data_IF_849788756806
#
_entry.id   IF_849788756806
#
_cell.length_a   1.000
_cell.length_b   1.000
_cell.length_c   1.000
_cell.angle_alpha   90.00
_cell.angle_beta   90.00
_cell.angle_gamma   90.00
#
_symmetry.space_group_name_H-M   'P 1'
#
loop_
_entity.id
_entity.type
_entity.pdbx_description
1 polymer ?
#
# COMPACT_ATOMS: atom_id res chain seq x y z
N UNK A 1 -17.40 -25.30 13.94
CA UNK A 1 -17.97 -25.12 12.28
C UNK A 1 -18.92 -23.88 12.22
N UNK A 2 -20.17 -23.75 13.10
CA UNK A 2 -20.85 -22.35 12.67
C UNK A 2 -20.06 -21.01 13.09
N UNK A 3 -19.23 -21.34 13.82
CA UNK A 3 -18.68 -20.20 14.64
C UNK A 3 -17.79 -19.62 13.28
N UNK A 4 -17.00 -20.36 13.24
CA UNK A 4 -15.89 -20.16 11.48
C UNK A 4 -16.93 -19.54 10.77
N UNK A 5 -18.11 -19.87 10.40
CA UNK A 5 -18.82 -19.60 9.32
C UNK A 5 -19.29 -18.18 9.72
N UNK A 6 -19.70 -18.14 10.83
CA UNK A 6 -19.77 -16.49 11.81
C UNK A 6 -18.57 -15.58 11.69
N UNK A 7 -17.74 -15.68 11.77
CA UNK A 7 -15.96 -14.87 11.92
C UNK A 7 -16.23 -14.49 10.60
N UNK A 8 -15.94 -15.42 9.69
CA UNK A 8 -16.11 -15.31 8.15
C UNK A 8 -17.27 -14.08 7.61
N UNK A 9 -18.62 -14.38 7.73
CA UNK A 9 -19.48 -13.51 7.59
C UNK A 9 -19.11 -12.22 8.42
N UNK A 10 -18.62 -11.70 9.68
CA UNK A 10 -18.62 -11.05 9.98
C UNK A 10 -16.86 -10.07 9.77
N UNK A 11 -15.96 -10.84 9.30
CA UNK A 11 -15.11 -10.43 8.50
C UNK A 11 -15.16 -9.49 7.12
N UNK A 12 -16.09 -10.84 6.47
CA UNK A 12 -16.53 -10.28 5.54
C UNK A 12 -17.43 -9.06 5.24
N UNK A 13 -18.09 -8.64 6.09
CA UNK A 13 -19.56 -7.16 6.27
C UNK A 13 -18.61 -5.91 6.63
N UNK A 14 -17.42 -6.56 7.61
CA UNK A 14 -16.45 -5.37 7.80
C UNK A 14 -15.83 -5.21 6.74
N UNK A 15 -15.59 -5.71 5.96
CA UNK A 15 -14.50 -5.29 4.91
C UNK A 15 -15.57 -4.55 3.40
N UNK A 16 -16.12 -4.72 3.79
CA UNK A 16 -17.50 -4.04 2.66
C UNK A 16 -18.33 -2.77 3.09
N UNK A 17 -18.10 -2.44 4.60
CA UNK A 17 -18.72 -1.45 4.87
C UNK A 17 -16.89 -0.51 4.71
N UNK A 18 -16.13 -0.79 5.23
CA UNK A 18 -14.75 -0.12 5.09
C UNK A 18 -14.70 0.42 3.46
N UNK A 19 -15.12 -0.64 2.26
CA UNK A 19 -15.24 -0.23 0.88
C UNK A 19 -15.69 0.53 0.46
N UNK A 20 -16.94 0.82 0.99
CA UNK A 20 -18.49 1.64 0.84
C UNK A 20 -18.03 2.68 1.31
N UNK A 21 -17.05 3.67 2.65
CA UNK A 21 -16.44 4.79 3.21
C UNK A 21 -15.59 5.10 2.24
N UNK A 22 -14.84 4.34 1.79
CA UNK A 22 -13.33 4.82 1.01
C UNK A 22 -14.22 5.16 -0.42
N UNK A 23 -15.27 4.29 -1.03
CA UNK A 23 -16.02 4.95 -2.55
C UNK A 23 -16.36 6.28 -2.03
N UNK A 24 -17.06 6.38 -1.07
CA UNK A 24 -17.61 7.90 -0.99
C UNK A 24 -16.37 9.10 -0.74
N UNK A 25 -15.42 8.20 -0.17
CA UNK A 25 -14.25 9.83 -0.07
C UNK A 25 -13.27 9.94 -1.12
N UNK A 26 -13.63 8.98 -2.17
CA UNK A 26 -12.66 8.76 -3.18
C UNK A 26 -13.37 9.87 -4.68
N UNK A 27 -14.78 10.10 -4.11
CA UNK A 27 -15.41 10.69 -5.37
C UNK A 27 -15.25 12.28 -5.55
N UNK A 28 -14.21 12.64 -4.33
CA UNK A 28 -13.72 13.86 -4.22
C UNK A 28 -12.97 14.38 -4.51
N UNK A 29 -11.84 13.50 -5.25
CA UNK A 29 -10.12 13.63 -4.97
C UNK A 29 -10.04 13.78 -6.38
N UNK A 30 -10.61 13.45 -7.61
CA UNK A 30 -10.22 13.42 -9.28
C UNK A 30 -9.84 14.30 -9.56
N UNK A 31 -8.72 14.87 -9.89
CA UNK A 31 -8.28 15.75 -10.51
C UNK A 31 -7.95 14.95 -12.21
N UNK A 32 -8.13 15.05 -12.81
CA UNK A 32 -8.28 14.28 -13.82
C UNK A 32 -6.73 14.22 -15.37
N UNK A 33 -6.10 15.52 -14.88
CA UNK A 33 -4.74 15.51 -15.92
C UNK A 33 -3.53 15.17 -15.62
N UNK A 34 -3.06 15.26 -13.99
CA UNK A 34 -1.98 14.39 -13.27
C UNK A 34 -2.23 13.12 -13.66
N UNK A 35 -3.17 12.23 -12.84
CA UNK A 35 -3.37 10.99 -12.89
C UNK A 35 -3.35 10.06 -13.89
N UNK A 36 -3.18 10.07 -15.54
CA UNK A 36 -2.83 9.58 -16.37
C UNK A 36 -1.52 9.15 -16.86
N UNK A 37 -0.75 9.77 -16.22
CA UNK A 37 0.50 9.30 -16.34
C UNK A 37 1.35 8.75 -14.76
N UNK A 38 0.63 8.45 -14.14
CA UNK A 38 1.42 8.07 -13.08
C UNK A 38 0.71 6.80 -12.66
N UNK A 39 -0.67 6.59 -13.44
CA UNK A 39 -1.48 5.02 -13.34
C UNK A 39 -0.73 4.16 -14.13
N UNK A 40 0.13 4.87 -15.57
CA UNK A 40 0.61 3.19 -16.27
C UNK A 40 1.78 3.26 -15.32
N UNK A 41 2.63 4.22 -14.90
CA UNK A 41 3.63 3.40 -14.27
C UNK A 41 3.99 2.23 -13.27
N UNK A 42 2.86 2.63 -11.98
CA UNK A 42 2.67 1.97 -11.20
C UNK A 42 1.48 2.21 -10.94
N UNK A 43 0.45 1.40 -11.65
CA UNK A 43 -0.90 0.68 -11.45
C UNK A 43 -0.88 -0.86 -10.98
N UNK A 44 -0.03 -1.27 -10.62
CA UNK A 44 0.62 -2.23 -9.64
C UNK A 44 1.34 -2.05 -9.06
N UNK A 45 1.54 -2.10 -7.13
CA UNK A 45 2.68 -2.02 -6.71
C UNK A 45 2.60 -3.46 -6.09
N UNK A 46 4.31 -3.69 -6.18
CA UNK A 46 4.82 -4.90 -5.73
C UNK A 46 4.92 -5.00 -4.27
N UNK A 47 4.67 -6.12 -3.71
CA UNK A 47 4.57 -6.19 -2.31
C UNK A 47 6.24 -5.47 -1.74
N UNK A 48 7.09 -5.48 -2.41
CA UNK A 48 8.31 -4.62 -1.54
C UNK A 48 7.91 -2.88 -1.70
N UNK A 49 7.27 -2.67 -3.08
CA UNK A 49 6.90 -1.08 -3.22
C UNK A 49 5.97 -0.70 -1.79
N UNK A 50 5.18 -1.63 -2.03
CA UNK A 50 4.08 -1.25 -0.84
C UNK A 50 4.27 -1.28 0.19
N UNK A 51 5.39 -2.13 0.65
CA UNK A 51 6.11 -2.18 2.05
C UNK A 51 6.90 -0.98 2.21
N UNK A 52 8.05 -0.94 1.20
CA UNK A 52 8.34 1.00 1.48
C UNK A 52 7.17 2.04 1.35
N UNK A 53 6.53 2.11 0.78
CA UNK A 53 5.99 3.23 1.23
C UNK A 53 4.87 2.84 2.10
N UNK A 54 4.74 1.97 2.67
CA UNK A 54 3.98 1.85 4.00
C UNK A 54 4.94 2.55 5.40
N UNK A 55 6.24 1.92 5.08
CA UNK A 55 7.56 2.57 6.09
C UNK A 55 7.45 3.98 6.19
N UNK A 56 7.03 4.24 5.18
CA UNK A 56 7.64 5.97 5.10
C UNK A 56 6.17 6.68 5.89
N UNK A 57 5.38 6.04 6.48
CA UNK A 57 4.43 7.04 7.21
C UNK A 57 5.36 7.33 8.53
N UNK A 58 6.51 7.61 8.63
CA UNK A 58 7.32 7.83 9.31
C UNK A 58 8.56 8.55 8.75
N UNK A 59 9.42 9.10 8.83
CA UNK A 59 11.08 9.66 8.28
C UNK A 59 11.72 8.77 8.24
N UNK A 60 12.32 8.18 7.70
CA UNK A 60 13.08 7.25 7.09
C UNK A 60 14.21 7.70 6.47
N UNK A 61 15.54 7.39 6.25
CA UNK A 61 16.58 6.95 5.49
C UNK A 61 16.46 5.99 5.12
N UNK A 62 17.47 5.39 3.76
CA UNK A 62 17.34 4.35 3.12
C UNK A 62 17.80 3.06 3.76
N UNK A 63 18.65 2.62 4.79
CA UNK A 63 18.68 2.05 5.64
C UNK A 63 18.00 1.57 6.49
N UNK A 64 17.06 2.12 7.45
CA UNK A 64 15.96 1.96 8.26
C UNK A 64 14.77 1.74 7.60
N UNK A 65 14.12 2.30 6.27
CA UNK A 65 13.72 1.59 5.23
C UNK A 65 13.55 0.38 4.75
N UNK A 66 15.07 -0.27 4.75
CA UNK A 66 15.03 -1.61 4.60
C UNK A 66 14.98 -2.42 5.99
N UNK A 67 15.28 -1.53 7.09
CA UNK A 67 15.22 -2.61 8.33
C UNK A 67 14.00 -2.43 8.88
N UNK A 68 13.01 -1.58 8.44
CA UNK A 68 11.77 -1.09 8.50
C UNK A 68 11.11 -2.37 8.18
N UNK A 69 11.46 -2.71 7.13
CA UNK A 69 10.55 -3.34 5.98
C UNK A 69 10.63 -5.28 6.24
N UNK A 70 12.18 -5.27 6.92
CA UNK A 70 11.96 -6.78 7.52
C UNK A 70 11.46 -7.15 8.49
N UNK A 71 11.64 -5.78 9.14
CA UNK A 71 11.02 -6.26 10.44
C UNK A 71 9.30 -6.35 10.56
N UNK A 72 8.47 -5.18 9.41
CA UNK A 72 7.34 -5.30 9.68
C UNK A 72 6.58 -6.69 8.66
N UNK A 73 7.59 -7.88 7.91
CA UNK A 73 7.07 -8.38 7.55
C UNK A 73 7.66 -9.96 7.64
N UNK A 74 8.31 -9.56 9.19
CA UNK A 74 8.70 -11.04 9.60
C UNK A 74 10.52 -11.55 8.83
N UNK A 75 10.81 -10.79 7.92
CA UNK A 75 11.47 -11.01 7.16
C UNK A 75 10.88 -11.85 5.96
N UNK A 76 9.72 -11.82 5.91
CA UNK A 76 9.01 -12.50 4.28
C UNK A 76 8.96 -11.87 3.23
N UNK A 77 9.34 -10.21 3.53
CA UNK A 77 9.74 -9.55 2.04
C UNK A 77 11.21 -8.29 2.49
N UNK A 78 12.36 -8.68 1.58
CA UNK A 78 13.35 -8.21 2.19
C UNK A 78 13.03 -7.08 1.03
N UNK A 79 14.16 -5.86 1.11
CA UNK A 79 14.61 -5.40 0.03
C UNK A 79 16.15 -4.31 -0.17
N UNK A 80 16.51 -5.16 -1.30
CA UNK A 80 18.07 -5.32 -1.57
C UNK A 80 18.34 -3.79 -1.39
N UNK A 81 19.34 -3.10 -1.16
CA UNK A 81 19.97 -1.81 -1.45
C UNK A 81 19.84 -1.60 -3.07
N UNK A 82 19.93 -2.21 -3.98
CA UNK A 82 19.90 -1.70 -5.58
C UNK A 82 18.65 -1.45 -5.99
N UNK A 83 17.30 -2.36 -5.15
CA UNK A 83 15.89 -2.09 -5.60
C UNK A 83 15.59 -1.08 -4.94
N UNK A 84 15.85 -0.31 -3.68
CA UNK A 84 15.35 0.94 -2.66
C UNK A 84 16.16 1.89 -3.46
N UNK A 85 17.25 2.10 -3.76
CA UNK A 85 17.81 2.92 -4.80
C UNK A 85 17.34 3.24 -5.87
N UNK A 86 16.54 2.42 -6.88
CA UNK A 86 16.28 2.10 -7.82
C UNK A 86 14.68 2.79 -7.74
N UNK A 87 13.95 2.49 -6.58
CA UNK A 87 12.98 3.03 -6.49
C UNK A 87 12.32 4.29 -5.62
N UNK A 88 13.18 4.89 -4.71
CA UNK A 88 13.12 5.71 -4.27
C UNK A 88 13.05 6.97 -5.28
N UNK A 89 14.03 7.68 -6.06
CA UNK A 89 13.91 8.66 -7.03
C UNK A 89 12.80 8.09 -7.59
N UNK A 90 11.96 7.59 -8.22
CA UNK A 90 11.00 7.22 -8.83
C UNK A 90 9.82 7.63 -8.04
N UNK A 91 9.77 7.36 -6.97
CA UNK A 91 8.80 7.07 -6.13
C UNK A 91 8.86 8.99 -5.78
N UNK A 92 9.56 9.56 -5.62
CA UNK A 92 9.67 10.72 -5.29
C UNK A 92 9.79 11.56 -6.31
N UNK A 93 10.21 11.40 -7.74
CA UNK A 93 9.33 11.98 -8.93
C UNK A 93 7.66 12.11 -9.75
N UNK A 94 7.58 10.98 -9.33
CA UNK A 94 5.90 10.79 -9.16
C UNK A 94 5.34 11.46 -8.19
N UNK A 95 5.80 11.81 -7.02
CA UNK A 95 5.64 12.85 -5.71
C UNK A 95 4.70 11.83 -5.29
N UNK A 96 5.03 10.73 -4.66
CA UNK A 96 4.52 9.68 -4.00
C UNK A 96 5.08 9.52 -2.20
N UNK A 97 6.99 10.50 -2.92
CA UNK A 97 7.38 10.45 -1.09
C UNK A 97 8.05 11.36 -1.36
N UNK A 98 8.47 12.36 -0.23
CA UNK A 98 9.54 13.62 -0.48
C UNK A 98 10.58 13.56 0.39
N UNK A 99 11.80 14.57 0.13
CA UNK A 99 13.07 14.48 0.90
C UNK A 99 12.33 15.59 1.66
N UNK A 100 12.58 14.93 2.92
CA UNK A 100 12.33 15.76 4.14
C UNK A 100 13.67 16.47 4.71
N UNK A 101 14.79 15.79 4.66
CA UNK A 101 16.11 16.57 4.97
C UNK A 101 17.28 15.76 4.79
N UNK A 102 18.07 16.62 4.42
CA UNK A 102 19.71 15.77 4.06
C UNK A 102 20.69 16.00 5.90
N UNK A 103 20.63 14.90 6.39
CA UNK A 103 21.79 14.86 7.52
C UNK A 103 23.21 14.06 7.51
N UNK A 104 24.25 14.26 7.63
CA UNK A 104 25.44 13.40 7.62
C UNK A 104 25.11 12.52 6.33
N UNK A 105 24.67 13.26 5.08
CA UNK A 105 24.89 12.30 3.76
C UNK A 105 23.94 11.39 3.50
N UNK A 106 22.76 11.39 4.51
CA UNK A 106 21.89 10.53 4.58
C UNK A 106 20.41 11.32 3.75
N UNK A 107 19.73 11.18 2.84
CA UNK A 107 18.87 11.60 2.46
C UNK A 107 17.14 11.09 3.33
N UNK A 108 16.73 11.19 4.02
CA UNK A 108 15.46 11.29 4.55
C UNK A 108 14.56 11.48 4.07
N UNK A 109 13.29 10.21 3.73
CA UNK A 109 12.48 10.61 3.25
C UNK A 109 10.99 10.24 4.35
N UNK A 110 10.02 10.89 4.17
CA UNK A 110 8.86 10.76 4.17
C UNK A 110 7.45 10.48 2.91
N UNK A 111 6.40 10.17 3.52
CA UNK A 111 5.19 9.89 2.33
C UNK A 111 4.57 10.92 1.76
N UNK A 112 4.19 11.32 0.84
CA UNK A 112 3.20 12.00 1.05
C UNK A 112 1.63 11.81 0.89
N UNK A 113 0.62 12.82 0.96
CA UNK A 113 -0.69 12.54 1.21
C UNK A 113 -0.93 11.55 -0.46
N UNK A 114 -0.24 12.44 -1.43
CA UNK A 114 -0.60 11.30 -2.74
C UNK A 114 0.03 9.86 -3.04
N UNK A 115 1.08 9.72 -1.99
CA UNK A 115 1.41 8.54 -1.68
C UNK A 115 0.82 7.43 -0.94
N UNK A 116 -0.21 8.29 0.06
CA UNK A 116 -0.84 7.42 1.12
C UNK A 116 -2.70 6.78 0.55
N UNK A 117 -2.91 7.92 -0.21
CA UNK A 117 -3.69 7.70 -0.90
C UNK A 117 -3.62 6.77 -2.28
N UNK A 118 -2.19 6.35 -3.09
CA UNK A 118 -2.10 5.38 -3.69
C UNK A 118 -1.55 4.06 -2.92
N UNK A 119 -1.47 4.23 -1.45
CA UNK A 119 -1.33 3.02 -0.46
C UNK A 119 -2.98 2.39 -0.54
N UNK A 120 -3.83 3.38 -0.27
CA UNK A 120 -5.51 3.27 0.06
C UNK A 120 -5.78 2.22 -0.96
N UNK A 121 -5.73 3.09 -2.22
CA UNK A 121 -6.27 2.06 -4.39
C UNK A 121 -6.01 0.87 -3.93
N UNK A 122 -4.09 0.62 -3.37
CA UNK A 122 -3.96 -0.69 -3.03
C UNK A 122 -4.54 -1.42 -1.67
N UNK A 123 -4.84 -1.31 -1.05
CA UNK A 123 -5.28 -2.03 0.01
C UNK A 123 -7.02 -2.30 -0.64
N UNK A 124 -7.95 -1.33 -1.18
CA UNK A 124 -8.94 -1.67 -2.09
C UNK A 124 -8.81 -2.91 -2.95
N UNK A 125 -7.83 -2.79 -3.72
CA UNK A 125 -7.87 -3.83 -4.25
C UNK A 125 -7.33 -5.19 -3.67
N UNK A 126 -6.94 -5.46 -3.03
CA UNK A 126 -6.47 -6.49 -1.80
C UNK A 126 -7.65 -7.30 -1.31
N UNK A 127 -8.51 -5.85 -0.90
CA UNK A 127 -9.96 -6.67 -0.13
C UNK A 127 -10.65 -7.02 -0.70
N UNK A 128 -10.86 -6.59 -2.45
CA UNK A 128 -11.71 -7.15 -3.22
C UNK A 128 -10.66 -8.21 -3.68
N UNK A 129 -9.54 -8.60 -4.25
CA UNK A 129 -9.23 -9.82 -3.88
C UNK A 129 -9.45 -10.88 -3.05
N UNK A 130 -9.27 -10.41 -1.14
CA UNK A 130 -9.57 -11.28 -0.20
C UNK A 130 -11.28 -11.89 -0.44
N UNK A 131 -12.24 -10.90 -0.48
CA UNK A 131 -13.67 -10.88 -0.68
C UNK A 131 -13.79 -12.09 -1.78
N UNK A 132 -13.62 -12.31 -2.94
CA UNK A 132 -13.60 -12.99 -4.08
C UNK A 132 -12.88 -14.06 -3.59
N UNK A 133 -11.81 -14.37 -2.99
CA UNK A 133 -11.72 -15.30 -2.52
C UNK A 133 -12.29 -16.43 -1.49
N UNK A 134 -13.05 -15.46 -0.65
CA UNK A 134 -13.60 -16.44 0.75
C UNK A 134 -15.29 -16.52 0.18
N UNK A 135 -15.83 -16.05 -0.94
CA UNK A 135 -16.83 -16.26 -1.45
C UNK A 135 -17.13 -17.51 -2.25
N UNK A 136 -15.46 -17.78 -2.90
CA UNK A 136 -15.44 -18.92 -3.98
C UNK A 136 -15.36 -20.22 -2.70
N UNK A 137 -14.60 -19.96 -1.86
CA UNK A 137 -14.78 -21.07 -0.51
C UNK A 137 -16.27 -21.53 -0.11
N UNK A 138 -16.80 -20.31 -0.06
CA UNK A 138 -18.69 -20.43 0.13
C UNK A 138 -19.32 -21.13 -0.67
N UNK A 139 -18.82 -21.26 -1.68
CA UNK A 139 -19.36 -21.70 -3.02
C UNK A 139 -19.06 -23.26 -2.69
N UNK A 140 -18.50 -23.72 -2.61
CA UNK A 140 -17.42 -24.84 -2.62
C UNK A 140 -18.18 -25.77 -1.22
N UNK A 141 -18.82 -25.39 -0.32
CA UNK A 141 -19.30 -25.91 0.88
C UNK A 141 -20.16 -25.92 0.91
N UNK A 142 -20.56 -25.99 -0.22
CA UNK A 142 -22.35 -26.16 -0.46
C UNK A 142 -22.54 -27.40 -1.26
#
# INVERSE_FOLDING_TARGET
MLEIKRAKSAFILLLLSNIDIMRLKNLSIFDKRGEKMARKEFETLTPQMFYILLSLYEPLCGLEIMEKVNEMTEGDVSVGAGTLYALLPRFENIGYIQLLKEENKRKIYIITQKGKERLELEKEKMQKQIILFMKKDYEDEI
#
